data_IF_531002218904
#
_entry.id   IF_531002218904
#
_cell.length_a   1.000
_cell.length_b   1.000
_cell.length_c   1.000
_cell.angle_alpha   90.00
_cell.angle_beta   90.00
_cell.angle_gamma   90.00
#
_symmetry.space_group_name_H-M   'P 1'
#
loop_
_entity.id
_entity.type
_entity.pdbx_description
1 polymer ?
#
# COMPACT_ATOMS: atom_id res chain seq x y z
N UNK A 1 0.77 20.44 -20.31
CA UNK A 1 1.19 20.03 -19.41
C UNK A 1 2.52 18.57 -19.52
N UNK A 2 3.51 18.72 -18.63
CA UNK A 2 4.22 17.84 -19.31
C UNK A 2 4.14 16.78 -18.50
N UNK A 3 4.59 15.66 -19.34
CA UNK A 3 4.42 14.00 -18.83
C UNK A 3 4.85 13.92 -17.76
N UNK A 4 4.82 13.05 -16.83
CA UNK A 4 4.58 13.22 -15.75
C UNK A 4 6.21 11.36 -15.77
N UNK A 5 7.09 12.27 -14.77
CA UNK A 5 8.15 11.24 -14.77
C UNK A 5 8.24 9.94 -14.38
N UNK A 6 9.09 8.90 -15.17
CA UNK A 6 9.17 7.49 -14.20
C UNK A 6 9.28 7.46 -13.07
N UNK A 7 9.84 8.59 -12.09
CA UNK A 7 9.58 8.54 -10.90
C UNK A 7 8.02 9.00 -10.28
N UNK A 8 7.79 9.99 -10.86
CA UNK A 8 6.20 10.30 -10.50
C UNK A 8 5.42 9.42 -10.43
N UNK A 9 5.41 8.37 -12.01
CA UNK A 9 4.54 7.14 -11.78
C UNK A 9 4.49 5.90 -10.94
N UNK A 10 6.41 5.54 -10.23
CA UNK A 10 6.42 5.01 -9.27
C UNK A 10 5.80 5.21 -8.14
N UNK A 11 5.84 6.27 -7.86
CA UNK A 11 5.42 7.03 -6.02
C UNK A 11 4.25 6.66 -6.55
N UNK A 12 3.12 7.29 -7.44
CA UNK A 12 1.89 7.03 -7.83
C UNK A 12 1.33 5.49 -7.52
N UNK A 13 2.42 4.86 -7.99
CA UNK A 13 2.16 3.25 -8.19
C UNK A 13 2.09 2.33 -6.49
N UNK A 14 2.85 2.67 -5.90
CA UNK A 14 3.20 2.71 -4.41
C UNK A 14 1.65 3.21 -3.83
N UNK A 15 1.69 4.09 -3.65
CA UNK A 15 0.49 5.07 -3.23
C UNK A 15 -0.16 4.21 -3.42
N UNK A 16 -0.93 3.52 -4.81
CA UNK A 16 -2.25 3.59 -5.07
C UNK A 16 -1.95 2.03 -4.68
N UNK A 17 -1.31 0.81 -4.50
CA UNK A 17 -1.44 -0.56 -3.73
C UNK A 17 -1.06 -0.30 -2.35
N UNK A 18 -0.45 0.73 -2.14
CA UNK A 18 -0.89 0.95 -0.03
C UNK A 18 -2.31 1.37 0.45
N UNK A 19 -3.06 2.05 -1.08
CA UNK A 19 -4.53 2.18 -0.62
C UNK A 19 -5.70 1.21 -0.82
N UNK A 20 -4.68 -0.12 -2.11
CA UNK A 20 -5.87 -1.12 -1.84
C UNK A 20 -5.68 -2.07 -0.58
N UNK A 21 -4.67 -2.50 -0.19
CA UNK A 21 -4.49 -2.75 1.50
C UNK A 21 -4.65 -2.10 2.27
N UNK A 22 -5.16 -0.79 2.57
CA UNK A 22 -6.28 -0.19 3.71
C UNK A 22 -7.68 -0.27 3.55
N UNK A 23 -7.73 -0.37 1.79
CA UNK A 23 -9.97 -0.74 1.67
C UNK A 23 -10.01 -2.30 1.77
N UNK A 24 -8.96 -3.17 1.81
CA UNK A 24 -8.81 -4.68 2.12
C UNK A 24 -8.83 -4.91 3.34
N UNK A 25 -7.92 -3.68 4.35
CA UNK A 25 -8.03 -4.06 5.90
C UNK A 25 -9.56 -3.65 6.44
N UNK A 26 -9.81 -2.93 6.02
CA UNK A 26 -11.46 -2.22 6.21
C UNK A 26 -12.45 -2.81 6.59
N UNK A 27 -12.59 -3.90 4.40
CA UNK A 27 -12.87 -4.85 4.20
C UNK A 27 -13.44 -6.20 4.92
N UNK A 28 -12.04 -6.29 5.66
CA UNK A 28 -12.00 -7.50 6.23
C UNK A 28 -12.08 -7.94 7.41
N UNK A 29 -13.39 -9.13 7.56
CA UNK A 29 -14.06 -9.13 8.59
C UNK A 29 -13.09 -10.18 9.10
N UNK A 30 -13.09 -9.92 11.12
CA UNK A 30 -12.21 -9.54 11.84
C UNK A 30 -11.42 -11.64 11.70
N UNK A 31 -10.50 -12.01 10.70
CA UNK A 31 -9.68 -12.87 10.24
C UNK A 31 -9.01 -13.04 10.69
N UNK A 32 -8.29 -13.56 11.29
CA UNK A 32 -6.63 -13.97 11.59
C UNK A 32 -5.88 -14.25 10.16
N UNK A 33 -6.46 -14.61 9.44
CA UNK A 33 -5.70 -15.22 8.08
C UNK A 33 -5.61 -14.09 7.37
N UNK A 34 -6.31 -12.99 7.38
CA UNK A 34 -6.68 -12.11 6.57
C UNK A 34 -5.76 -11.08 6.91
N UNK A 35 -5.87 -11.17 8.07
CA UNK A 35 -4.76 -9.81 8.62
C UNK A 35 -3.12 -10.22 8.84
N UNK A 36 -3.11 -11.30 8.72
CA UNK A 36 -1.57 -12.27 8.11
C UNK A 36 -1.27 -11.73 6.86
N UNK A 37 -2.35 -11.92 6.22
CA UNK A 37 -2.10 -11.78 4.21
C UNK A 37 -2.03 -10.27 3.58
N UNK A 38 -2.68 -9.22 4.53
CA UNK A 38 -2.22 -8.02 4.42
C UNK A 38 -1.04 -7.69 4.79
N UNK A 39 -0.49 -8.00 6.29
CA UNK A 39 1.11 -7.97 6.90
C UNK A 39 1.86 -8.35 5.65
N UNK A 40 1.62 -9.28 5.11
CA UNK A 40 2.42 -10.29 4.16
C UNK A 40 2.27 -8.85 2.98
N UNK A 41 1.21 -8.49 2.55
CA UNK A 41 1.34 -7.55 1.38
C UNK A 41 2.14 -6.32 1.59
N UNK A 42 1.84 -6.02 3.08
CA UNK A 42 2.52 -4.36 3.35
C UNK A 42 4.00 -4.71 3.71
N UNK A 43 4.48 -5.76 3.78
CA UNK A 43 6.27 -5.90 3.71
C UNK A 43 6.49 -5.99 2.11
N UNK A 44 6.00 -6.66 1.19
CA UNK A 44 5.98 -7.25 -0.14
C UNK A 44 6.15 -5.93 -0.71
N UNK A 45 4.99 -4.57 -0.08
CA UNK A 45 5.00 -3.26 -0.58
C UNK A 45 6.42 -2.34 -0.46
N UNK A 46 6.98 -2.88 1.18
CA UNK A 46 8.24 -1.99 1.51
C UNK A 46 9.15 -2.06 0.82
N UNK A 47 9.26 -4.01 0.53
CA UNK A 47 10.43 -4.19 -0.63
C UNK A 47 10.51 -3.18 -2.23
N UNK A 48 9.33 -3.44 -2.59
CA UNK A 48 9.04 -3.16 -4.07
C UNK A 48 9.05 -1.11 -4.10
N UNK A 49 8.73 -0.63 -2.84
CA UNK A 49 9.36 0.83 -2.62
C UNK A 49 10.62 0.82 -2.34
N UNK A 50 11.36 0.10 -1.69
CA UNK A 50 12.71 0.18 -1.81
C UNK A 50 13.95 -0.07 -2.78
N UNK A 51 13.12 -1.22 -3.95
CA UNK A 51 13.62 -0.78 -5.28
C UNK A 51 13.62 0.03 -6.01
N UNK A 52 12.81 1.32 -5.57
CA UNK A 52 12.64 2.32 -6.38
C UNK A 52 13.39 3.56 -5.64
N UNK A 53 13.92 3.47 -4.52
CA UNK A 53 14.45 4.10 -3.20
C UNK A 53 13.31 5.15 -2.69
N UNK A 54 12.37 4.38 -2.34
CA UNK A 54 10.72 5.52 -2.21
C UNK A 54 10.43 4.82 -0.65
N UNK A 55 9.71 6.28 -0.31
CA UNK A 55 9.08 5.47 1.21
C UNK A 55 7.38 4.69 0.72
N UNK A 56 7.50 3.39 1.36
CA UNK A 56 6.23 3.03 1.20
C UNK A 56 5.18 3.27 1.98
N UNK A 57 3.87 4.13 1.99
CA UNK A 57 2.80 4.61 2.57
C UNK A 57 2.98 4.10 3.83
N UNK A 58 2.96 4.71 5.02
CA UNK A 58 2.02 3.73 6.50
C UNK A 58 0.82 3.28 6.12
N UNK A 59 0.23 2.45 7.10
CA UNK A 59 -0.54 1.83 6.71
C UNK A 59 -1.84 3.20 7.56
N UNK A 60 -2.91 3.18 7.03
CA UNK A 60 -3.84 4.20 7.76
C UNK A 60 -4.76 3.69 8.74
N UNK A 61 -5.32 3.62 9.69
CA UNK A 61 -6.02 3.55 10.26
C UNK A 61 -7.18 3.93 10.11
N UNK A 62 -8.29 3.27 8.98
CA UNK A 62 -9.18 4.14 8.43
C UNK A 62 -10.22 3.82 9.78
N UNK A 63 -10.52 4.70 10.75
CA UNK A 63 -11.13 4.28 11.44
C UNK A 63 -12.70 3.77 11.06
N UNK A 64 -12.62 2.58 11.53
CA UNK A 64 -14.15 1.56 11.77
C UNK A 64 -15.41 2.29 12.19
N UNK A 65 -16.16 3.13 10.98
CA UNK A 65 -17.28 3.70 11.07
C UNK A 65 -18.58 2.67 11.84
#
# INVERSE_FOLDING_TARGET
MAAPTNETMVVELVARIARVLDLAECSCIDSLTNRVKLAEGREALTDIAGFFDIEAPKAKLVERA
#
